data_IF_766110528345
#
_entry.id   IF_766110528345
#
_cell.length_a   1.000
_cell.length_b   1.000
_cell.length_c   1.000
_cell.angle_alpha   90.00
_cell.angle_beta   90.00
_cell.angle_gamma   90.00
#
_symmetry.space_group_name_H-M   'P 1'
#
loop_
_entity.id
_entity.type
_entity.pdbx_description
1 polymer ?
#
# COMPACT_ATOMS: atom_id res chain seq x y z
N UNK A 1 -10.41 -0.22 -8.99
CA UNK A 1 -9.33 0.57 -8.31
C UNK A 1 -9.33 2.03 -8.72
N UNK A 2 -8.51 2.73 -7.73
CA UNK A 2 -8.56 4.37 -8.31
C UNK A 2 -7.24 4.83 -8.01
N UNK A 3 -6.47 6.46 -8.75
CA UNK A 3 -5.06 6.06 -8.42
C UNK A 3 -4.59 6.53 -7.01
N UNK A 4 -3.39 6.04 -6.01
CA UNK A 4 -3.71 6.39 -5.00
C UNK A 4 -2.70 7.76 -4.95
N UNK A 5 -2.37 8.44 -6.13
CA UNK A 5 -0.97 9.72 -6.37
C UNK A 5 -1.35 10.49 -4.80
N UNK A 6 -2.54 11.09 -4.56
CA UNK A 6 -3.15 11.19 -3.27
C UNK A 6 -2.87 11.46 -1.89
N UNK A 7 -2.27 9.94 -2.21
CA UNK A 7 -2.34 9.56 -0.51
C UNK A 7 -0.62 9.20 -1.26
N UNK A 8 0.21 9.38 -1.45
CA UNK A 8 1.87 8.55 -1.94
C UNK A 8 1.68 7.27 -2.28
N UNK A 9 1.09 6.66 -2.90
CA UNK A 9 1.13 5.59 -3.20
C UNK A 9 0.00 5.03 -4.80
N UNK A 10 0.50 4.17 -5.17
CA UNK A 10 0.58 3.51 -6.27
C UNK A 10 -1.08 3.34 -6.91
N UNK A 11 -1.97 2.70 -6.02
CA UNK A 11 -3.36 2.29 -5.85
C UNK A 11 -4.29 2.65 -4.76
N UNK A 12 -6.06 3.16 -4.80
CA UNK A 12 -6.46 3.19 -3.41
C UNK A 12 -6.96 1.74 -3.78
N UNK A 13 -7.22 0.72 -3.37
CA UNK A 13 -8.42 -0.11 -3.93
C UNK A 13 -9.38 -0.55 -2.35
N UNK A 14 -10.94 -0.83 -2.85
CA UNK A 14 -11.93 -0.21 -2.86
C UNK A 14 -12.50 -1.59 -2.66
N UNK A 15 -13.06 -2.34 -1.49
CA UNK A 15 -14.03 -3.42 -1.49
C UNK A 15 -15.21 -3.56 -2.56
N UNK A 16 -15.97 -2.37 -2.37
CA UNK A 16 -16.82 -2.11 -2.90
C UNK A 16 -17.27 -1.02 -3.86
N UNK A 17 -16.63 0.26 -3.66
CA UNK A 17 -16.11 1.42 -4.61
C UNK A 17 -16.09 2.64 -3.78
N UNK A 18 -15.88 3.71 -4.72
CA UNK A 18 -15.55 5.24 -4.87
C UNK A 18 -17.42 5.65 -4.02
N UNK A 19 -17.08 5.92 -2.80
CA UNK A 19 -18.62 6.83 -2.08
C UNK A 19 -19.24 5.97 -1.78
N UNK A 20 -19.42 4.55 -1.52
CA UNK A 20 -20.47 4.07 -0.60
C UNK A 20 -18.98 3.26 0.84
N UNK A 21 -17.98 3.08 0.86
CA UNK A 21 -16.39 2.80 1.49
C UNK A 21 -15.64 3.47 1.22
N UNK A 22 -15.21 3.84 2.87
CA UNK A 22 -13.52 4.61 2.79
C UNK A 22 -12.38 3.30 1.77
N UNK A 23 -11.73 3.43 1.45
CA UNK A 23 -10.97 2.52 0.55
C UNK A 23 -10.11 2.19 1.76
N UNK A 24 -10.07 0.94 1.96
CA UNK A 24 -9.41 0.14 3.33
C UNK A 24 -8.20 -0.09 3.02
N UNK A 25 -7.49 -0.31 1.63
CA UNK A 25 -6.42 -0.63 0.97
C UNK A 25 -5.33 0.46 0.61
N UNK A 26 -4.14 1.45 0.82
CA UNK A 26 -3.15 1.72 -0.20
C UNK A 26 -2.38 0.63 -0.45
N UNK A 27 -2.25 0.51 -1.63
CA UNK A 27 -1.30 -0.98 -2.30
C UNK A 27 -0.54 0.25 -3.39
N UNK A 28 1.41 -0.14 -2.96
CA UNK A 28 2.71 0.64 -3.56
C UNK A 28 3.31 -0.86 -4.06
N UNK A 29 3.12 -0.91 -5.22
CA UNK A 29 3.79 -1.77 -6.19
C UNK A 29 5.26 -1.74 -6.51
N UNK A 30 5.98 -2.92 -6.41
CA UNK A 30 7.39 -3.08 -6.25
C UNK A 30 7.98 -4.32 -6.75
N UNK A 31 9.06 -3.82 -7.17
CA UNK A 31 10.06 -5.24 -7.85
C UNK A 31 10.91 -6.15 -7.04
N UNK A 32 11.03 -7.56 -6.88
CA UNK A 32 11.88 -7.75 -6.32
C UNK A 32 13.03 -7.30 -6.30
N UNK A 33 13.74 -6.76 -5.48
CA UNK A 33 15.37 -6.16 -5.56
C UNK A 33 15.57 -4.46 -5.47
N UNK A 34 14.51 -4.32 -5.25
CA UNK A 34 13.87 -2.52 -4.70
C UNK A 34 14.23 -2.32 -3.72
N UNK A 35 15.11 -1.40 -3.29
CA UNK A 35 15.25 -1.44 -1.98
C UNK A 35 14.27 -0.22 -1.51
N UNK A 36 13.71 -0.66 -0.28
CA UNK A 36 12.90 0.13 0.73
C UNK A 36 13.81 0.71 1.79
N UNK A 37 13.89 1.66 1.67
CA UNK A 37 14.51 2.97 2.75
C UNK A 37 13.71 2.90 4.17
N UNK A 38 14.06 3.22 4.97
CA UNK A 38 13.44 3.24 6.47
C UNK A 38 12.15 4.64 6.46
N UNK A 39 12.99 6.03 6.04
CA UNK A 39 11.91 6.80 5.79
C UNK A 39 10.86 6.52 4.96
N UNK A 40 10.94 5.98 4.03
CA UNK A 40 9.84 5.50 3.37
C UNK A 40 8.65 4.86 3.69
N UNK A 41 9.19 3.71 4.64
CA UNK A 41 8.11 2.85 5.70
C UNK A 41 7.85 3.60 6.50
N UNK A 42 8.53 4.36 7.24
CA UNK A 42 7.67 5.47 8.26
C UNK A 42 6.96 6.73 7.45
N UNK A 43 7.23 7.20 6.42
CA UNK A 43 5.85 7.98 5.52
C UNK A 43 5.11 6.88 4.85
N UNK A 44 5.25 5.65 4.99
CA UNK A 44 3.78 4.52 4.36
C UNK A 44 3.26 4.72 6.26
N UNK A 45 3.71 4.75 6.84
CA UNK A 45 3.32 4.54 8.48
C UNK A 45 2.40 5.50 8.57
N UNK A 46 2.96 6.84 8.22
CA UNK A 46 2.07 8.02 9.02
C UNK A 46 1.24 8.19 7.88
N UNK A 47 1.06 7.72 7.00
CA UNK A 47 -0.01 7.74 6.03
C UNK A 47 -1.19 7.18 6.11
N UNK A 48 -0.89 6.12 6.37
CA UNK A 48 -1.82 4.74 7.09
C UNK A 48 -2.22 5.00 8.15
N UNK A 49 -1.67 5.67 9.18
CA UNK A 49 -2.26 5.88 10.26
C UNK A 49 -3.26 7.23 10.46
N UNK A 50 -2.98 8.59 10.03
CA UNK A 50 -3.81 9.54 9.37
C UNK A 50 -5.06 8.81 8.78
N UNK A 51 -5.29 8.46 7.89
CA UNK A 51 -6.34 7.85 7.30
C UNK A 51 -7.35 6.30 7.49
N UNK A 52 -6.16 5.78 8.54
CA UNK A 52 -7.12 4.83 9.22
C UNK A 52 -7.02 3.22 8.01
N UNK A 53 -5.80 3.77 6.59
CA UNK A 53 -5.80 2.53 6.36
C UNK A 53 -4.73 1.89 6.33
N UNK A 54 -5.11 0.34 5.53
CA UNK A 54 -3.90 -0.56 5.82
C UNK A 54 -3.23 -0.61 4.32
N UNK A 55 -1.60 0.01 4.70
CA UNK A 55 -0.66 -0.11 3.67
C UNK A 55 -0.35 -1.87 3.35
N UNK A 56 -0.29 -1.80 2.04
CA UNK A 56 0.07 -3.04 1.63
C UNK A 56 0.91 -2.53 -0.05
N UNK A 57 2.17 -3.71 0.02
CA UNK A 57 2.92 -3.42 -0.70
C UNK A 57 3.18 -4.99 -1.53
N UNK A 58 2.51 -4.90 -2.86
CA UNK A 58 2.70 -5.73 -3.99
C UNK A 58 3.90 -6.16 -5.04
N UNK A 59 4.42 -6.87 -4.36
CA UNK A 59 5.93 -7.15 -4.82
C UNK A 59 5.40 -7.98 -6.43
N UNK A 60 6.25 -7.71 -7.57
CA UNK A 60 5.36 -8.00 -8.69
C UNK A 60 6.48 -9.01 -9.21
N UNK A 61 6.95 -10.01 -8.81
CA UNK A 61 7.61 -10.71 -9.82
C UNK A 61 7.91 -11.26 -11.21
N UNK A 62 8.30 -10.44 -12.09
CA UNK A 62 8.00 -10.78 -13.76
C UNK A 62 8.42 -11.92 -13.98
N UNK A 63 9.58 -12.47 -13.28
CA UNK A 63 10.42 -13.88 -13.64
C UNK A 63 9.57 -15.01 -13.44
N UNK A 64 8.55 -14.83 -12.36
CA UNK A 64 8.02 -16.17 -12.18
C UNK A 64 6.64 -15.66 -12.03
N UNK A 65 6.64 -15.27 -12.43
CA UNK A 65 4.74 -14.39 -12.69
C UNK A 65 4.12 -14.14 -11.65
N UNK A 66 4.51 -13.89 -10.40
CA UNK A 66 3.87 -14.24 -9.23
C UNK A 66 3.88 -13.19 -8.67
N UNK A 67 2.56 -12.82 -7.69
CA UNK A 67 2.22 -11.25 -6.95
C UNK A 67 2.48 -12.03 -5.42
N UNK A 68 3.32 -11.31 -4.41
CA UNK A 68 3.48 -11.29 -3.26
C UNK A 68 3.11 -9.87 -2.37
N UNK A 69 1.88 -10.23 -1.48
CA UNK A 69 1.22 -9.00 -1.07
C UNK A 69 1.92 -8.83 0.61
N UNK A 70 2.81 -8.02 0.73
CA UNK A 70 3.25 -7.43 2.61
C UNK A 70 1.83 -6.58 3.18
N UNK A 71 1.56 -6.89 4.03
CA UNK A 71 0.51 -6.05 4.57
C UNK A 71 1.46 -5.16 6.07
N UNK A 72 1.45 -3.99 6.08
CA UNK A 72 1.68 -3.37 7.41
C UNK A 72 0.77 -2.96 8.22
N UNK A 73 0.75 -2.96 9.36
CA UNK A 73 -0.39 -3.16 10.53
C UNK A 73 1.16 -2.01 11.08
N UNK A 74 0.50 -0.38 11.24
CA UNK A 74 0.86 -0.05 12.22
C UNK A 74 0.85 0.09 13.83
N UNK A 75 2.08 -0.85 14.78
CA UNK A 75 1.67 -1.74 16.18
C UNK A 75 2.12 -0.12 16.83
N UNK A 76 1.09 -0.03 17.89
CA UNK A 76 1.45 0.84 19.19
C UNK A 76 1.80 -0.20 19.97
N UNK A 77 3.41 -0.27 21.03
CA UNK A 77 3.42 -0.71 22.02
C UNK A 77 2.41 0.03 23.31
#
# INVERSE_FOLDING_TARGET
VTTGIKFGCDFAVYRLGPGLEHAPFLVSVRRPGDQITAPEVVRAGRLATTVRKRFVIALVDEEGGRIHYLMFKWFRA
#
